data_IF_714632765125
#
_entry.id   IF_714632765125
#
_cell.length_a   1.000
_cell.length_b   1.000
_cell.length_c   1.000
_cell.angle_alpha   90.00
_cell.angle_beta   90.00
_cell.angle_gamma   90.00
#
_symmetry.space_group_name_H-M   'P 1'
#
loop_
_entity.id
_entity.type
_entity.pdbx_description
1 polymer ?
#
# COMPACT_ATOMS: atom_id res chain seq x y z
N UNK A 1 -15.98 62.10 51.94
CA UNK A 1 -16.97 61.78 51.37
C UNK A 1 -17.06 61.59 49.75
N UNK A 2 -17.13 60.26 49.14
CA UNK A 2 -17.79 60.46 47.88
C UNK A 2 -17.16 59.30 47.07
N UNK A 3 -17.94 57.87 47.24
CA UNK A 3 -17.61 57.05 46.27
C UNK A 3 -17.24 57.08 45.23
N UNK A 4 -16.91 56.77 44.47
CA UNK A 4 -17.02 56.47 43.20
C UNK A 4 -16.50 54.72 42.22
N UNK A 5 -17.20 54.03 42.25
CA UNK A 5 -16.87 52.73 42.28
C UNK A 5 -17.23 52.39 40.68
N UNK A 6 -15.96 51.76 39.45
CA UNK A 6 -15.63 51.78 38.73
C UNK A 6 -15.88 50.22 37.97
N UNK A 7 -17.27 49.65 37.15
CA UNK A 7 -17.22 48.56 36.85
C UNK A 7 -16.23 48.68 35.83
N UNK A 8 -15.49 47.46 36.12
CA UNK A 8 -14.30 46.96 34.69
C UNK A 8 -15.61 45.63 34.37
N UNK A 9 -16.29 46.05 32.85
CA UNK A 9 -16.94 44.81 32.41
C UNK A 9 -15.39 44.20 31.15
N UNK A 10 -15.54 43.24 32.07
CA UNK A 10 -14.56 42.00 31.25
C UNK A 10 -15.13 41.70 30.15
N UNK A 11 -15.14 41.94 29.08
CA UNK A 11 -15.32 41.02 27.29
C UNK A 11 -14.50 40.13 27.53
N UNK A 12 -14.50 38.81 27.79
CA UNK A 12 -14.08 37.33 27.70
C UNK A 12 -14.39 37.06 25.91
N UNK A 13 -13.50 37.52 25.08
CA UNK A 13 -13.82 36.46 23.45
C UNK A 13 -13.27 35.42 23.57
N UNK A 14 -14.43 34.40 24.29
CA UNK A 14 -14.34 33.11 23.61
C UNK A 14 -13.53 32.83 21.78
N UNK A 15 -12.67 32.79 21.56
CA UNK A 15 -11.80 32.50 20.25
C UNK A 15 -12.67 30.91 20.43
N UNK A 16 -13.91 30.65 20.07
CA UNK A 16 -14.32 28.78 19.82
C UNK A 16 -13.44 29.09 17.97
N UNK A 17 -12.03 28.11 18.31
CA UNK A 17 -11.22 27.39 17.26
C UNK A 17 -12.36 26.46 16.74
N UNK A 18 -12.74 27.16 15.56
CA UNK A 18 -13.37 25.89 14.34
C UNK A 18 -12.50 24.85 14.05
N UNK A 19 -12.70 23.55 14.98
CA UNK A 19 -11.81 22.46 14.53
C UNK A 19 -12.93 22.28 14.07
N UNK A 20 -13.09 22.08 12.84
CA UNK A 20 -14.34 21.24 12.29
C UNK A 20 -14.09 19.65 12.22
N UNK A 21 -14.74 18.70 12.88
CA UNK A 21 -13.62 17.43 13.02
C UNK A 21 -14.00 16.72 11.46
N UNK A 22 -13.26 16.76 11.04
CA UNK A 22 -13.39 15.76 9.72
C UNK A 22 -13.92 14.46 9.93
N UNK A 23 -15.40 14.54 9.13
CA UNK A 23 -16.53 13.80 9.49
C UNK A 23 -15.99 12.42 9.05
N UNK A 24 -16.29 11.54 9.60
CA UNK A 24 -15.48 9.98 9.00
C UNK A 24 -16.07 9.99 7.52
N UNK A 25 -16.83 10.03 6.94
CA UNK A 25 -17.56 10.11 5.55
C UNK A 25 -16.39 10.86 4.82
N UNK A 26 -15.68 11.94 5.07
CA UNK A 26 -15.11 12.57 4.00
C UNK A 26 -13.92 11.78 3.78
N UNK A 27 -12.85 11.34 4.84
CA UNK A 27 -11.63 9.90 5.03
C UNK A 27 -12.16 8.87 3.80
N UNK A 28 -13.14 8.40 4.66
CA UNK A 28 -14.07 7.13 3.58
C UNK A 28 -14.20 7.60 2.01
N UNK A 29 -14.56 8.29 1.63
CA UNK A 29 -14.89 9.24 0.46
C UNK A 29 -13.45 8.82 -0.19
N UNK A 30 -12.43 10.10 0.47
CA UNK A 30 -10.86 9.92 -0.35
C UNK A 30 -10.44 8.56 -0.42
N UNK A 31 -10.64 8.01 0.72
CA UNK A 31 -9.80 6.29 0.52
C UNK A 31 -10.50 5.88 -0.37
N UNK A 32 -11.89 5.91 -0.83
CA UNK A 32 -12.53 5.15 -1.65
C UNK A 32 -12.05 5.76 -3.55
N UNK A 33 -11.96 7.00 -3.43
CA UNK A 33 -11.16 7.57 -4.18
C UNK A 33 -9.80 7.29 -5.18
N UNK A 34 -9.03 7.03 -3.91
CA UNK A 34 -7.74 6.50 -3.98
C UNK A 34 -7.40 5.34 -4.25
N UNK A 35 -8.36 4.49 -3.79
CA UNK A 35 -8.68 2.91 -4.03
C UNK A 35 -8.88 2.99 -5.64
N UNK A 36 -9.60 3.33 -6.06
CA UNK A 36 -10.27 3.69 -7.46
C UNK A 36 -9.31 4.34 -8.14
N UNK A 37 -8.70 4.91 -8.14
CA UNK A 37 -7.68 6.01 -8.82
C UNK A 37 -6.61 5.13 -9.80
N UNK A 38 -6.07 4.53 -8.33
CA UNK A 38 -4.70 4.02 -8.50
C UNK A 38 -4.96 2.22 -8.76
N UNK A 39 -6.02 1.82 -8.82
CA UNK A 39 -6.36 0.42 -9.06
C UNK A 39 -5.66 -0.49 -7.64
N UNK A 40 -5.86 -0.16 -6.57
CA UNK A 40 -5.40 -0.79 -5.61
C UNK A 40 -5.60 -2.31 -5.72
N UNK A 41 -6.25 -3.02 -5.54
CA UNK A 41 -6.95 -4.38 -5.51
C UNK A 41 -6.12 -4.98 -6.72
N UNK A 42 -6.43 -4.92 -7.81
CA UNK A 42 -5.72 -5.32 -8.73
C UNK A 42 -3.83 -4.87 -8.91
N UNK A 43 -3.75 -4.05 -8.26
CA UNK A 43 -2.02 -4.22 -7.50
C UNK A 43 -1.84 -5.09 -6.41
N UNK A 44 -2.33 -4.87 -5.66
CA UNK A 44 -2.17 -6.12 -5.07
C UNK A 44 -2.04 -7.42 -5.59
N UNK A 45 -3.35 -8.01 -6.50
CA UNK A 45 -2.97 -8.99 -6.30
C UNK A 45 -1.92 -8.96 -7.97
N UNK A 46 -1.80 -8.59 -8.85
CA UNK A 46 -0.03 -8.38 -9.58
C UNK A 46 0.64 -8.59 -8.32
N UNK A 47 1.26 -8.09 -7.61
CA UNK A 47 2.24 -8.53 -6.67
C UNK A 47 2.71 -9.70 -6.23
N UNK A 48 1.54 -10.14 -5.80
CA UNK A 48 1.45 -11.36 -4.87
C UNK A 48 1.42 -12.11 -5.91
N UNK A 49 1.05 -12.56 -7.63
CA UNK A 49 0.80 -13.37 -8.42
C UNK A 49 2.88 -13.43 -9.08
N UNK A 50 3.35 -12.19 -8.73
CA UNK A 50 5.22 -12.01 -9.46
C UNK A 50 5.64 -12.41 -8.40
N UNK A 51 5.44 -12.37 -7.24
CA UNK A 51 6.42 -12.77 -6.15
C UNK A 51 6.18 -14.15 -5.74
N UNK A 52 4.90 -15.06 -6.40
CA UNK A 52 4.91 -16.26 -6.01
C UNK A 52 5.11 -16.70 -7.85
N UNK A 53 5.35 -16.19 -8.83
CA UNK A 53 6.12 -16.17 -9.96
C UNK A 53 7.26 -16.36 -9.76
N UNK A 54 8.31 -15.62 -9.24
CA UNK A 54 9.43 -15.89 -9.12
C UNK A 54 9.69 -16.62 -8.26
N UNK A 55 9.27 -17.33 -6.87
CA UNK A 55 9.20 -18.11 -6.15
C UNK A 55 9.70 -19.42 -7.16
N UNK A 56 8.25 -19.94 -7.75
CA UNK A 56 8.43 -20.78 -8.31
C UNK A 56 9.47 -21.23 -9.49
N UNK A 57 9.68 -19.66 -10.14
CA UNK A 57 11.09 -19.89 -11.17
C UNK A 57 12.62 -20.19 -10.46
N UNK A 58 12.29 -19.47 -9.18
CA UNK A 58 14.03 -20.12 -8.63
C UNK A 58 13.52 -21.43 -8.40
N UNK A 59 12.81 -22.30 -7.89
CA UNK A 59 12.25 -23.38 -7.16
C UNK A 59 12.50 -24.00 -8.03
N UNK A 60 12.14 -24.10 -9.31
CA UNK A 60 12.35 -24.98 -10.99
C UNK A 60 13.21 -25.10 -11.35
N UNK A 61 14.65 -24.51 -10.78
CA UNK A 61 15.81 -23.90 -11.78
C UNK A 61 15.49 -23.47 -12.99
N UNK A 62 14.50 -22.67 -13.65
CA UNK A 62 14.09 -22.78 -14.84
C UNK A 62 15.59 -21.98 -15.51
N UNK A 63 16.67 -21.60 -15.16
CA UNK A 63 17.80 -20.72 -15.82
C UNK A 63 17.77 -19.52 -15.38
N UNK A 64 18.78 -18.76 -15.33
CA UNK A 64 19.08 -17.30 -15.04
C UNK A 64 18.49 -16.34 -15.99
N UNK A 65 17.91 -16.40 -17.41
CA UNK A 65 17.32 -15.50 -17.43
C UNK A 65 15.41 -15.68 -17.85
N UNK A 66 14.92 -16.70 -16.95
CA UNK A 66 13.91 -16.36 -16.91
C UNK A 66 13.42 -15.99 -15.62
N UNK A 67 14.39 -16.45 -14.35
CA UNK A 67 14.69 -16.18 -13.24
C UNK A 67 14.78 -14.29 -13.68
N UNK A 68 15.57 -13.34 -14.32
CA UNK A 68 15.46 -12.34 -14.34
C UNK A 68 14.63 -11.67 -14.88
N UNK A 69 13.93 -12.38 -15.85
CA UNK A 69 12.79 -11.92 -16.35
C UNK A 69 11.74 -11.74 -15.21
N UNK A 70 11.07 -12.89 -14.47
CA UNK A 70 10.54 -12.67 -12.97
C UNK A 70 10.70 -11.53 -11.94
N UNK A 71 11.74 -11.73 -12.31
CA UNK A 71 12.47 -10.22 -11.10
C UNK A 71 12.76 -9.02 -11.40
N UNK A 72 12.33 -8.89 -12.59
CA UNK A 72 12.35 -7.48 -13.71
C UNK A 72 11.23 -6.77 -13.11
N UNK A 73 10.17 -8.23 -13.42
CA UNK A 73 8.83 -7.36 -13.43
C UNK A 73 8.29 -7.36 -11.67
N UNK A 74 8.32 -8.28 -10.92
CA UNK A 74 8.33 -7.89 -9.73
C UNK A 74 9.03 -6.55 -9.45
N UNK A 75 9.93 -6.27 -9.41
CA UNK A 75 10.65 -5.07 -9.26
C UNK A 75 10.02 -3.61 -9.49
N UNK A 76 9.99 -3.96 -11.15
CA UNK A 76 9.10 -2.74 -11.76
C UNK A 76 7.58 -2.54 -10.80
N UNK A 77 6.98 -3.91 -10.78
CA UNK A 77 5.66 -3.54 -10.52
C UNK A 77 5.54 -3.19 -8.47
N UNK A 78 6.42 -3.19 -8.09
CA UNK A 78 6.69 -2.59 -6.72
C UNK A 78 6.82 -1.21 -6.69
N UNK A 79 7.78 -0.82 -7.40
CA UNK A 79 7.91 0.67 -7.58
C UNK A 79 7.09 1.53 -8.17
N UNK A 80 6.40 0.77 -9.38
CA UNK A 80 4.88 1.36 -9.98
C UNK A 80 3.65 1.48 -8.62
N UNK A 81 3.63 0.40 -7.85
CA UNK A 81 2.35 0.57 -6.59
C UNK A 81 3.28 1.48 -5.45
N UNK A 82 4.78 1.55 -5.24
CA UNK A 82 4.98 2.87 -4.57
C UNK A 82 5.06 4.28 -4.93
N UNK A 83 4.91 4.54 -6.34
CA UNK A 83 4.43 5.79 -6.77
C UNK A 83 3.02 5.91 -6.33
N UNK A 84 2.25 5.03 -6.22
CA UNK A 84 0.34 5.52 -5.97
C UNK A 84 0.77 6.14 -4.32
N UNK A 85 1.78 6.02 -3.60
CA UNK A 85 1.95 6.74 -2.57
C UNK A 85 1.90 8.25 -1.73
N UNK A 86 1.54 8.97 -1.10
CA UNK A 86 0.56 8.25 -0.35
C UNK A 86 -0.34 8.10 -0.41
N UNK A 87 -1.37 7.15 0.63
CA UNK A 87 -2.36 6.92 0.80
C UNK A 87 -3.16 8.18 1.71
N UNK A 88 -4.92 8.37 1.36
CA UNK A 88 -5.07 9.13 2.54
C UNK A 88 -5.07 9.31 4.05
N UNK A 89 -4.69 7.43 4.65
CA UNK A 89 -4.32 7.03 5.49
C UNK A 89 -3.40 7.03 6.18
N UNK A 90 -2.67 8.09 6.89
CA UNK A 90 -1.20 7.61 7.17
C UNK A 90 -0.65 6.20 7.59
N UNK A 91 -1.47 5.36 8.55
CA UNK A 91 -0.84 4.22 8.71
C UNK A 91 -0.37 3.20 7.69
N UNK A 92 -1.78 3.50 6.74
CA UNK A 92 -1.60 2.35 5.38
C UNK A 92 -0.84 2.67 4.80
N UNK A 93 0.02 3.85 4.84
CA UNK A 93 1.04 4.26 3.52
C UNK A 93 2.19 3.88 4.36
N UNK A 94 2.55 3.73 5.45
CA UNK A 94 3.75 3.38 6.16
C UNK A 94 3.69 1.71 5.84
N UNK A 95 2.71 1.29 6.01
CA UNK A 95 2.66 -0.06 6.24
C UNK A 95 2.90 -0.36 4.67
N UNK A 96 2.35 0.20 3.52
CA UNK A 96 2.18 -0.38 1.92
C UNK A 96 4.02 0.03 1.63
N UNK A 97 4.62 1.34 2.02
CA UNK A 97 5.71 1.66 2.00
C UNK A 97 6.79 0.55 2.17
N UNK A 98 6.57 -0.02 3.73
CA UNK A 98 7.38 -1.06 3.94
C UNK A 98 7.54 -2.12 2.79
N UNK A 99 6.11 -2.69 2.71
CA UNK A 99 5.67 -3.73 1.54
C UNK A 99 6.39 -3.48 0.08
N UNK A 100 6.05 -3.03 -0.35
CA UNK A 100 6.82 -2.07 -1.63
C UNK A 100 8.26 -2.22 -1.54
N UNK A 101 9.19 -1.80 -0.76
CA UNK A 101 10.40 -1.84 -0.06
C UNK A 101 10.64 -3.07 0.17
N UNK A 102 10.10 -3.66 0.27
CA UNK A 102 10.77 -4.97 1.05
C UNK A 102 10.71 -5.88 -0.08
N UNK A 103 9.61 -5.88 -1.00
CA UNK A 103 9.56 -6.36 -2.07
C UNK A 103 10.28 -6.21 -3.46
N UNK A 104 10.53 -5.04 -3.79
CA UNK A 104 11.69 -4.54 -4.36
C UNK A 104 12.98 -4.99 -3.96
N UNK A 105 13.43 -4.87 -2.64
CA UNK A 105 14.55 -5.66 -1.97
C UNK A 105 14.51 -7.12 -2.31
N UNK A 106 13.47 -7.67 -2.04
CA UNK A 106 13.45 -9.18 -2.77
C UNK A 106 13.82 -9.38 -4.13
N UNK A 107 13.04 -8.63 -5.02
CA UNK A 107 13.48 -8.34 -6.37
C UNK A 107 14.66 -8.39 -6.90
N UNK A 108 15.48 -7.42 -6.39
CA UNK A 108 16.72 -7.26 -6.36
C UNK A 108 17.73 -8.33 -6.04
N UNK A 109 17.18 -8.91 -4.57
CA UNK A 109 18.01 -10.35 -4.24
C UNK A 109 17.71 -11.79 -4.93
N UNK A 110 16.35 -11.71 -5.74
CA UNK A 110 16.23 -12.80 -6.82
C UNK A 110 16.73 -12.50 -8.09
N UNK A 111 17.27 -11.76 -8.48
CA UNK A 111 18.04 -11.46 -9.91
C UNK A 111 19.29 -11.97 -9.47
N UNK A 112 20.12 -11.95 -8.59
CA UNK A 112 21.49 -12.62 -7.66
C UNK A 112 21.17 -14.40 -7.34
N UNK A 113 19.83 -14.65 -7.28
CA UNK A 113 19.47 -16.14 -6.50
C UNK A 113 19.46 -17.27 -7.65
N UNK A 114 20.07 -17.36 -8.97
CA UNK A 114 20.38 -18.64 -9.41
C UNK A 114 21.93 -18.88 -9.38
N UNK A 115 22.99 -17.88 -8.46
CA UNK A 115 24.26 -18.25 -8.60
C UNK A 115 24.51 -18.59 -7.09
N UNK A 116 23.25 -17.56 -6.27
CA UNK A 116 23.68 -17.36 -4.49
C UNK A 116 23.02 -18.02 -3.68
N UNK A 117 22.78 -18.89 -2.94
CA UNK A 117 22.52 -19.68 -1.71
C UNK A 117 21.93 -18.13 -0.92
N UNK A 118 22.93 -17.61 -0.62
CA UNK A 118 22.57 -16.44 0.05
C UNK A 118 21.81 -15.60 0.09
N UNK A 119 21.96 -14.69 -1.63
CA UNK A 119 20.57 -14.33 -2.32
C UNK A 119 19.24 -15.33 -2.25
N UNK A 120 19.44 -16.22 -2.70
CA UNK A 120 18.18 -16.88 -2.65
C UNK A 120 16.91 -16.59 -1.05
N UNK A 121 18.07 -16.75 0.25
CA UNK A 121 17.31 -16.49 1.29
C UNK A 121 17.09 -15.39 1.11
N UNK A 122 17.82 -14.06 1.15
CA UNK A 122 17.56 -12.94 0.78
C UNK A 122 16.02 -12.60 0.29
N UNK A 123 15.89 -13.06 -1.00
CA UNK A 123 14.92 -13.10 -1.40
C UNK A 123 13.26 -13.53 -0.68
N UNK A 124 13.68 -14.72 -0.08
CA UNK A 124 12.52 -15.62 0.34
C UNK A 124 12.16 -14.50 1.61
N UNK A 125 13.18 -14.01 2.57
CA UNK A 125 12.99 -13.22 3.68
C UNK A 125 12.34 -11.46 3.65
N UNK A 126 12.81 -11.01 2.54
CA UNK A 126 12.00 -9.86 2.16
C UNK A 126 10.52 -9.82 1.43
N UNK A 127 10.67 -11.01 0.49
CA UNK A 127 9.16 -11.32 -0.11
C UNK A 127 7.97 -11.59 0.76
N UNK A 128 8.61 -12.76 2.11
CA UNK A 128 7.81 -12.97 3.31
C UNK A 128 7.38 -11.61 4.03
N UNK A 129 8.24 -10.79 4.60
CA UNK A 129 7.87 -9.59 5.12
C UNK A 129 7.22 -8.19 4.21
N UNK A 130 7.60 -8.71 2.87
CA UNK A 130 6.79 -7.51 1.93
C UNK A 130 5.46 -8.02 2.05
N UNK A 131 5.55 -8.98 1.82
CA UNK A 131 3.58 -9.82 1.58
C UNK A 131 3.18 -9.59 3.24
N UNK A 132 3.58 -9.85 3.96
CA UNK A 132 2.78 -9.29 5.58
C UNK A 132 2.38 -7.34 5.48
N UNK A 133 3.56 -7.29 5.01
CA UNK A 133 2.82 -5.57 5.57
C UNK A 133 1.82 -5.04 3.77
N UNK A 134 1.86 -6.06 3.12
CA UNK A 134 0.90 -5.78 2.38
C UNK A 134 -0.29 -6.02 2.74
N UNK A 135 -0.22 -7.52 3.39
CA UNK A 135 -1.91 -8.04 4.11
C UNK A 135 -2.24 -7.02 5.17
N UNK A 136 -1.27 -6.36 5.79
CA UNK A 136 -1.44 -5.55 7.22
C UNK A 136 -2.27 -4.18 6.10
N UNK A 137 -1.31 -3.74 5.32
CA UNK A 137 -2.13 -2.33 5.08
C UNK A 137 -3.09 -2.31 3.87
N UNK A 138 -3.36 -3.46 3.26
CA UNK A 138 -5.11 -3.94 2.76
C UNK A 138 -5.80 -3.86 3.77
N UNK A 139 -5.48 -4.67 4.98
CA UNK A 139 -6.70 -4.45 5.97
C UNK A 139 -7.16 -2.98 6.49
N UNK A 140 -5.72 -2.65 6.92
CA UNK A 140 -5.88 -0.61 6.84
C UNK A 140 -6.98 -0.45 6.36
N UNK A 141 -6.88 -0.48 5.06
CA UNK A 141 -7.83 0.55 4.04
C UNK A 141 -9.06 0.01 3.86
N UNK A 142 -9.25 -1.55 3.98
CA UNK A 142 -10.37 -1.99 4.24
C UNK A 142 -11.63 -1.23 5.60
N UNK A 143 -11.15 -1.47 6.46
CA UNK A 143 -11.20 -0.93 7.60
C UNK A 143 -11.74 -0.16 7.69
N UNK A 144 -11.05 1.36 6.72
CA UNK A 144 -11.14 2.11 6.39
C UNK A 144 -12.50 3.00 5.44
N UNK A 145 -12.83 2.21 4.36
CA UNK A 145 -13.65 1.62 3.48
C UNK A 145 -14.60 1.16 4.08
N UNK A 146 -14.72 0.42 5.07
CA UNK A 146 -15.75 -0.43 5.73
C UNK A 146 -16.30 -1.66 4.74
N UNK A 147 -15.19 -1.75 3.55
CA UNK A 147 -15.65 -3.03 2.60
C UNK A 147 -14.47 -3.76 2.23
N UNK A 148 -14.52 -4.96 1.68
CA UNK A 148 -13.28 -5.77 1.83
C UNK A 148 -12.86 -5.12 -0.06
N UNK A 149 -12.16 -5.40 0.05
CA UNK A 149 -11.06 -4.51 -1.55
C UNK A 149 -11.02 -6.14 -2.66
N UNK A 150 -11.34 -6.32 -3.37
CA UNK A 150 -11.01 -7.16 -4.92
C UNK A 150 -9.94 -7.41 -5.03
N UNK A 151 -9.25 -8.31 -5.31
CA UNK A 151 -7.72 -8.01 -5.97
C UNK A 151 -7.71 -8.88 -6.99
N UNK A 152 -9.06 -9.79 -7.52
CA UNK A 152 -8.71 -10.72 -8.53
C UNK A 152 -8.41 -9.44 -9.94
N UNK A 153 -7.31 -9.97 -10.54
CA UNK A 153 -7.49 -9.06 -12.40
C UNK A 153 -8.03 -10.11 -12.58
N UNK A 154 -9.81 -9.14 -13.02
CA UNK A 154 -10.50 -9.95 -14.26
C UNK A 154 -9.66 -9.74 -15.40
N UNK A 155 -9.40 -10.58 -16.09
CA UNK A 155 -8.99 -11.24 -17.09
C UNK A 155 -10.47 -11.07 -17.76
N UNK A 156 -11.25 -9.87 -18.35
CA UNK A 156 -12.06 -9.45 -19.01
C UNK A 156 -12.07 -10.73 -20.40
N UNK A 157 -12.20 -12.14 -20.11
CA UNK A 157 -12.73 -13.01 -21.39
C UNK A 157 -13.84 -12.38 -21.92
N UNK A 158 -13.76 -10.95 -22.60
CA UNK A 158 -14.55 -10.72 -23.74
C UNK A 158 -14.99 -12.25 -24.62
N UNK A 159 -15.36 -13.58 -24.10
CA UNK A 159 -16.13 -14.56 -25.20
C UNK A 159 -17.44 -13.81 -25.98
N UNK A 160 -17.50 -13.09 -26.60
CA UNK A 160 -17.78 -12.60 -27.47
C UNK A 160 -18.66 -13.89 -28.56
N UNK A 161 -19.58 -14.93 -28.01
CA UNK A 161 -20.23 -16.06 -28.77
C UNK A 161 -20.88 -15.89 -29.72
N UNK A 162 -20.77 -15.57 -31.22
CA UNK A 162 -21.09 -15.99 -32.38
C UNK A 162 -21.95 -16.94 -32.37
#
# INVERSE_FOLDING_TARGET
MRWIAALCVGSALALAGCSSPSTPSSQQAQMKTWVNQTGFGPVVGTLENDARSATQVLASGAGVNAAHTVCAVLLLDAENANNNLPTPNQNASMLLSKAYGDLGAAATSCYRAPKSTSAQRAFLKNRNRGLAFLVEGQATIEAALGTPISTSTTADNGSTAQ
#
